data_IF_777637913695
#
_entry.id   IF_777637913695
#
_cell.length_a   1.000
_cell.length_b   1.000
_cell.length_c   1.000
_cell.angle_alpha   90.00
_cell.angle_beta   90.00
_cell.angle_gamma   90.00
#
_symmetry.space_group_name_H-M   'P 1'
#
loop_
_entity.id
_entity.type
_entity.pdbx_description
1 polymer ?
#
# COMPACT_ATOMS: atom_id res chain seq x y z
N UNK A 1 -34.28 14.57 10.76
CA UNK A 1 -32.65 15.80 10.18
C UNK A 1 -32.63 15.25 8.91
N UNK A 2 -31.78 14.41 8.03
CA UNK A 2 -31.85 14.51 6.41
C UNK A 2 -33.28 14.45 5.71
N UNK A 3 -34.45 14.05 6.55
CA UNK A 3 -35.58 13.97 6.00
C UNK A 3 -36.12 15.54 5.95
N UNK A 4 -36.20 16.15 7.35
CA UNK A 4 -36.23 17.18 7.41
C UNK A 4 -36.11 18.27 6.74
N UNK A 5 -34.25 18.16 6.20
CA UNK A 5 -33.55 19.31 5.58
C UNK A 5 -34.16 18.98 4.13
N UNK A 6 -34.37 17.48 3.66
CA UNK A 6 -35.31 17.13 2.30
C UNK A 6 -36.26 18.24 2.04
N UNK A 7 -37.61 18.01 3.35
CA UNK A 7 -38.83 18.65 3.12
C UNK A 7 -38.77 20.20 3.12
N UNK A 8 -37.70 20.77 3.73
CA UNK A 8 -37.41 22.07 3.88
C UNK A 8 -37.20 22.49 2.90
N UNK A 9 -35.83 21.75 2.25
CA UNK A 9 -36.06 22.54 0.89
C UNK A 9 -36.57 22.36 -0.42
N UNK A 10 -37.49 21.39 -0.05
CA UNK A 10 -38.47 21.17 -1.36
C UNK A 10 -39.74 22.01 -0.93
N UNK A 11 -40.06 22.87 -0.24
CA UNK A 11 -41.18 23.54 0.47
C UNK A 11 -40.03 25.25 -0.11
N UNK A 12 -38.81 25.56 0.02
CA UNK A 12 -38.35 26.70 -0.46
C UNK A 12 -38.64 26.37 -2.39
N UNK A 13 -38.20 25.61 -2.50
CA UNK A 13 -38.25 25.19 -4.45
C UNK A 13 -39.18 25.59 -4.75
N UNK A 14 -40.74 24.95 -4.15
CA UNK A 14 -41.88 25.15 -4.22
C UNK A 14 -42.03 26.78 -4.37
N UNK A 15 -41.86 27.42 -3.39
CA UNK A 15 -42.10 29.19 -3.29
C UNK A 15 -41.04 29.32 -4.21
N UNK A 16 -39.71 29.26 -4.88
CA UNK A 16 -38.75 29.54 -5.85
C UNK A 16 -39.70 30.04 -7.12
N UNK A 17 -40.28 28.85 -7.37
CA UNK A 17 -41.23 28.58 -8.83
C UNK A 17 -42.35 28.96 -8.74
N UNK A 18 -43.20 29.13 -7.96
CA UNK A 18 -44.15 29.81 -7.68
C UNK A 18 -43.51 31.52 -7.97
N UNK A 19 -42.77 32.11 -7.10
CA UNK A 19 -42.11 33.84 -7.34
C UNK A 19 -41.67 33.57 -8.47
N UNK A 20 -41.20 32.78 -9.69
CA UNK A 20 -41.03 32.73 -10.98
C UNK A 20 -42.03 33.04 -11.76
N UNK A 21 -42.99 32.36 -11.22
CA UNK A 21 -44.59 31.92 -12.16
C UNK A 21 -44.89 33.58 -12.09
N UNK A 22 -44.72 34.05 -10.71
CA UNK A 22 -45.41 35.14 -10.28
C UNK A 22 -45.28 36.59 -11.43
N UNK A 23 -43.39 36.37 -11.31
CA UNK A 23 -43.14 37.67 -11.99
C UNK A 23 -43.29 37.29 -13.62
N UNK A 24 -43.17 36.33 -13.78
CA UNK A 24 -43.85 35.84 -15.17
C UNK A 24 -44.78 36.38 -15.55
N UNK A 25 -46.11 36.15 -14.96
CA UNK A 25 -47.47 36.56 -14.64
C UNK A 25 -47.66 38.10 -14.92
N UNK A 26 -46.47 39.09 -14.16
CA UNK A 26 -46.90 40.69 -14.07
C UNK A 26 -46.25 41.42 -14.99
N UNK A 27 -45.08 40.91 -15.91
CA UNK A 27 -44.45 41.38 -16.89
C UNK A 27 -44.89 41.97 -18.34
N UNK A 28 -46.53 41.69 -18.27
CA UNK A 28 -46.62 42.35 -19.48
C UNK A 28 -46.65 42.44 -20.70
N UNK A 29 -45.22 41.30 -21.29
CA UNK A 29 -44.82 40.65 -22.15
C UNK A 29 -45.84 39.64 -22.84
N UNK A 30 -45.81 39.98 -24.67
CA UNK A 30 -46.28 38.33 -25.23
C UNK A 30 -45.90 37.25 -24.92
N UNK A 31 -46.98 36.53 -24.91
CA UNK A 31 -46.54 34.79 -24.22
C UNK A 31 -45.01 34.38 -25.44
N UNK A 32 -44.97 34.67 -26.88
CA UNK A 32 -44.01 34.15 -26.98
C UNK A 32 -42.65 35.06 -26.86
N UNK A 33 -42.53 35.58 -26.50
CA UNK A 33 -41.55 36.71 -25.63
C UNK A 33 -41.10 35.97 -24.16
N UNK A 34 -42.65 35.42 -23.70
CA UNK A 34 -41.75 34.48 -22.00
C UNK A 34 -41.42 33.12 -22.49
N UNK A 35 -42.20 32.69 -23.33
CA UNK A 35 -40.98 31.21 -23.99
C UNK A 35 -39.56 31.69 -24.29
N UNK A 36 -39.37 32.72 -25.53
CA UNK A 36 -38.03 33.20 -26.15
C UNK A 36 -37.02 33.20 -24.64
N UNK A 37 -37.39 34.48 -23.50
CA UNK A 37 -36.74 35.00 -22.38
C UNK A 37 -36.74 32.99 -21.39
N UNK A 38 -37.42 32.68 -21.21
CA UNK A 38 -37.29 30.95 -20.62
C UNK A 38 -36.81 30.38 -21.33
N UNK A 39 -36.51 30.20 -22.67
CA UNK A 39 -35.53 29.06 -22.62
C UNK A 39 -34.06 29.64 -22.93
N UNK A 40 -34.16 30.68 -23.21
CA UNK A 40 -32.90 31.42 -23.01
C UNK A 40 -32.11 31.59 -21.66
N UNK A 41 -33.20 31.51 -20.22
CA UNK A 41 -32.32 31.26 -19.12
C UNK A 41 -31.79 29.74 -18.93
N UNK A 42 -32.60 29.13 -19.96
CA UNK A 42 -32.07 27.38 -19.64
C UNK A 42 -30.86 26.65 -20.15
N UNK A 43 -30.51 27.39 -21.47
CA UNK A 43 -29.25 27.14 -21.82
C UNK A 43 -27.69 27.09 -20.97
N UNK A 44 -27.42 28.42 -19.97
CA UNK A 44 -26.43 28.51 -19.08
C UNK A 44 -26.67 27.49 -18.37
N UNK A 45 -27.87 27.09 -17.68
CA UNK A 45 -28.06 25.77 -16.65
C UNK A 45 -27.37 24.52 -17.29
N UNK A 46 -27.50 24.24 -18.70
CA UNK A 46 -27.21 23.32 -18.74
C UNK A 46 -25.53 22.96 -19.29
N UNK A 47 -25.43 24.60 -19.90
CA UNK A 47 -23.81 24.54 -19.86
C UNK A 47 -23.09 24.36 -18.48
N UNK A 48 -23.52 24.57 -17.61
CA UNK A 48 -23.00 24.71 -16.13
C UNK A 48 -23.05 23.57 -15.65
N UNK A 49 -24.06 21.95 -15.59
CA UNK A 49 -23.99 20.73 -15.72
C UNK A 49 -23.42 20.16 -16.74
N UNK A 50 -22.97 20.26 -17.53
CA UNK A 50 -22.31 19.96 -18.29
C UNK A 50 -20.21 19.86 -17.95
N UNK A 51 -20.39 21.02 -17.67
CA UNK A 51 -19.01 21.40 -16.82
C UNK A 51 -19.07 21.04 -15.71
N UNK A 52 -19.69 21.22 -14.77
CA UNK A 52 -19.71 20.25 -13.51
C UNK A 52 -19.78 18.76 -13.77
N UNK A 53 -20.07 17.83 -14.31
CA UNK A 53 -19.73 16.71 -15.00
C UNK A 53 -18.56 16.61 -15.36
N UNK A 54 -17.95 17.15 -16.18
CA UNK A 54 -16.32 17.23 -16.28
C UNK A 54 -15.63 16.93 -15.27
N UNK A 55 -16.26 18.71 -14.30
CA UNK A 55 -14.98 18.71 -13.29
C UNK A 55 -15.03 17.93 -12.29
N UNK A 56 -16.50 17.18 -11.94
CA UNK A 56 -16.64 15.73 -11.25
C UNK A 56 -16.02 14.46 -11.33
N UNK A 57 -15.79 14.26 -12.55
CA UNK A 57 -14.95 13.33 -13.52
C UNK A 57 -13.09 13.40 -12.94
N UNK A 58 -13.07 14.41 -13.52
CA UNK A 58 -10.93 14.53 -12.69
C UNK A 58 -11.68 14.72 -11.94
N UNK A 59 -12.44 15.35 -10.82
CA UNK A 59 -11.86 15.12 -9.21
C UNK A 59 -12.07 13.18 -8.73
N UNK A 60 -12.67 13.21 -9.24
CA UNK A 60 -12.77 11.50 -8.88
C UNK A 60 -11.58 10.48 -9.83
N UNK A 61 -10.94 10.99 -11.03
CA UNK A 61 -9.90 10.08 -11.82
C UNK A 61 -8.38 10.47 -10.87
N UNK A 62 -8.61 12.12 -9.95
CA UNK A 62 -7.53 12.59 -9.22
C UNK A 62 -7.36 11.76 -8.15
N UNK A 63 -9.07 11.61 -7.41
CA UNK A 63 -8.94 10.86 -6.04
C UNK A 63 -8.40 9.24 -6.09
N UNK A 64 -9.23 8.73 -7.02
CA UNK A 64 -8.58 7.21 -7.44
C UNK A 64 -7.13 7.02 -7.60
N UNK A 65 -6.12 7.87 -8.19
CA UNK A 65 -4.96 8.20 -8.75
C UNK A 65 -4.24 7.98 -7.48
N UNK A 66 -4.87 9.38 -6.14
CA UNK A 66 -3.83 9.33 -4.76
C UNK A 66 -4.31 7.75 -4.24
N UNK A 67 -5.70 7.39 -4.17
CA UNK A 67 -5.89 6.53 -3.48
C UNK A 67 -4.65 5.35 -3.51
N UNK A 68 -4.30 5.05 -5.12
CA UNK A 68 -3.72 4.08 -5.31
C UNK A 68 -2.21 4.42 -5.17
N UNK A 69 -1.62 5.88 -5.27
CA UNK A 69 -0.43 5.87 -4.43
C UNK A 69 -0.32 5.83 -2.79
N UNK A 70 -1.40 6.03 -2.22
CA UNK A 70 -1.53 5.70 -0.78
C UNK A 70 -1.33 4.49 -0.92
N UNK A 71 -2.11 3.53 -1.25
CA UNK A 71 -1.68 2.16 -1.33
C UNK A 71 -0.48 1.27 -1.54
N UNK A 72 0.04 1.87 -2.43
CA UNK A 72 1.29 1.70 -2.92
C UNK A 72 2.23 1.94 -2.14
N UNK A 73 2.24 3.10 -1.78
CA UNK A 73 3.38 3.41 -0.53
C UNK A 73 2.75 2.71 1.10
N UNK A 74 1.86 2.52 1.38
CA UNK A 74 1.77 1.34 1.92
C UNK A 74 2.26 0.31 2.19
N UNK A 75 2.00 -0.57 1.09
CA UNK A 75 2.46 -1.88 0.85
C UNK A 75 4.17 -1.55 0.64
N UNK A 76 4.69 -0.49 0.29
CA UNK A 76 6.22 -0.55 0.39
C UNK A 76 6.96 -0.46 1.61
N UNK A 77 6.20 0.36 2.44
CA UNK A 77 6.43 0.50 4.45
C UNK A 77 6.50 -0.81 4.42
N UNK A 78 5.07 -1.67 4.85
CA UNK A 78 5.27 -3.19 5.03
C UNK A 78 6.40 -3.76 4.67
N UNK A 79 6.32 -3.92 3.40
CA UNK A 79 7.79 -4.95 2.69
C UNK A 79 9.17 -3.87 3.36
N UNK A 80 9.39 -2.64 3.45
CA UNK A 80 10.50 -2.33 4.72
C UNK A 80 10.87 -3.02 5.60
N UNK A 81 9.87 -2.48 6.57
CA UNK A 81 9.70 -2.98 7.56
C UNK A 81 9.99 -4.35 8.31
N UNK A 82 9.32 -5.36 7.38
CA UNK A 82 9.43 -6.69 7.23
C UNK A 82 10.93 -7.18 6.58
N UNK A 83 11.55 -6.57 5.69
CA UNK A 83 12.88 -6.87 5.69
C UNK A 83 13.83 -5.67 6.85
N UNK A 84 13.46 -4.95 7.27
CA UNK A 84 14.15 -4.47 8.15
C UNK A 84 14.17 -5.18 9.65
N UNK A 85 12.90 -5.90 10.11
CA UNK A 85 12.66 -6.56 10.66
C UNK A 85 13.68 -8.06 11.26
N UNK A 86 13.60 -8.77 9.45
CA UNK A 86 14.37 -9.91 8.87
C UNK A 86 16.13 -9.42 9.40
N UNK A 87 16.65 -8.62 9.17
CA UNK A 87 17.87 -8.41 9.15
C UNK A 87 18.27 -7.68 10.44
N UNK A 88 17.87 -7.15 10.93
CA UNK A 88 17.88 -7.41 12.42
C UNK A 88 17.84 -8.81 12.78
N UNK A 89 17.04 -9.73 12.83
CA UNK A 89 17.10 -10.55 13.14
C UNK A 89 18.23 -11.45 13.10
N UNK A 90 18.44 -11.20 11.85
CA UNK A 90 20.31 -12.16 11.53
C UNK A 90 21.48 -11.93 12.24
N UNK A 91 21.11 -10.49 11.94
CA UNK A 91 22.35 -9.72 12.84
C UNK A 91 22.49 -9.80 14.11
N UNK A 92 21.27 -9.87 14.70
CA UNK A 92 20.77 -10.74 16.33
C UNK A 92 21.36 -11.94 16.44
N UNK A 93 21.25 -12.95 15.82
CA UNK A 93 21.53 -13.87 15.62
C UNK A 93 22.93 -14.50 15.36
N UNK A 94 23.70 -13.64 14.63
CA UNK A 94 24.99 -13.44 14.25
C UNK A 94 26.12 -12.67 15.41
N UNK A 95 25.44 -11.95 15.97
CA UNK A 95 26.40 -11.24 17.56
C UNK A 95 25.89 -12.25 18.47
N UNK A 96 25.04 -12.53 18.72
CA UNK A 96 24.83 -13.73 19.82
C UNK A 96 25.90 -15.17 19.51
N UNK A 97 26.33 -15.62 17.90
CA UNK A 97 27.22 -16.14 17.80
C UNK A 97 28.91 -15.86 17.95
N UNK A 98 29.25 -14.76 17.28
CA UNK A 98 30.26 -13.82 17.60
C UNK A 98 30.35 -13.79 19.42
N UNK A 99 29.54 -13.29 20.32
CA UNK A 99 29.74 -13.40 21.21
C UNK A 99 30.33 -14.89 22.60
N UNK A 100 29.55 -15.90 21.58
CA UNK A 100 29.67 -17.29 22.11
C UNK A 100 31.24 -17.26 22.00
N UNK A 101 31.40 -17.38 20.81
CA UNK A 101 33.15 -16.97 20.37
C UNK A 101 34.22 -16.55 20.69
N UNK A 102 33.23 -15.16 21.17
CA UNK A 102 34.65 -14.54 21.93
C UNK A 102 34.96 -15.14 23.49
N UNK A 103 33.67 -15.48 24.07
CA UNK A 103 33.77 -15.74 25.40
C UNK A 103 34.84 -17.62 25.25
N UNK A 104 34.29 -18.29 24.11
CA UNK A 104 35.26 -19.44 24.19
C UNK A 104 36.80 -19.19 23.87
N UNK A 105 36.87 -18.29 23.41
CA UNK A 105 38.43 -17.69 22.70
C UNK A 105 38.75 -17.20 24.01
N UNK A 106 38.37 -16.37 25.12
CA UNK A 106 38.68 -15.72 25.95
C UNK A 106 38.93 -17.13 27.37
N UNK A 107 38.23 -17.98 27.03
CA UNK A 107 38.77 -19.27 28.04
C UNK A 107 39.53 -19.81 27.63
N UNK A 108 40.00 -19.94 25.94
CA UNK A 108 40.99 -20.46 25.81
C UNK A 108 42.38 -19.88 25.81
N UNK A 109 42.22 -18.38 25.64
CA UNK A 109 43.67 -17.63 26.33
C UNK A 109 43.94 -17.47 27.74
N UNK A 110 43.01 -17.29 28.90
CA UNK A 110 42.98 -17.68 30.21
C UNK A 110 43.71 -19.20 30.35
N UNK A 111 43.76 -20.21 29.57
CA UNK A 111 43.87 -21.20 30.04
C UNK A 111 45.44 -21.90 29.33
N UNK A 112 45.10 -20.75 27.98
CA UNK A 112 47.19 -20.63 27.55
C UNK A 112 47.72 -20.11 28.28
N UNK A 113 47.54 -18.75 28.81
CA UNK A 113 48.37 -18.01 29.71
C UNK A 113 49.06 -18.19 31.05
N UNK A 114 47.60 -19.56 31.65
CA UNK A 114 48.10 -19.87 32.48
C UNK A 114 49.01 -21.04 32.52
N UNK A 115 49.34 -21.83 31.36
CA UNK A 115 50.05 -22.74 30.99
C UNK A 115 51.60 -21.73 30.92
N UNK A 116 51.16 -20.78 30.13
CA UNK A 116 52.87 -19.64 29.82
C UNK A 116 53.46 -19.40 31.08
N UNK A 117 52.60 -19.18 32.40
CA UNK A 117 53.23 -18.78 33.55
C UNK A 117 53.32 -19.66 34.63
N UNK A 118 53.17 -21.33 34.34
CA UNK A 118 53.41 -22.59 34.84
C UNK A 118 54.91 -22.85 34.09
N UNK A 119 55.19 -22.27 32.68
CA UNK A 119 55.94 -22.92 31.65
C UNK A 119 57.30 -21.73 32.23
N UNK A 120 57.29 -20.75 32.64
CA UNK A 120 57.92 -19.76 32.71
C UNK A 120 58.28 -20.01 34.32
N UNK A 121 57.47 -20.47 35.25
CA UNK A 121 57.95 -20.72 36.84
C UNK A 121 58.74 -21.56 36.32
N UNK A 122 58.52 -22.93 35.85
CA UNK A 122 59.17 -24.26 35.68
C UNK A 122 61.07 -23.82 35.20
N UNK A 123 61.03 -22.13 33.73
CA UNK A 123 62.21 -22.43 33.37
C UNK A 123 63.02 -21.62 34.51
N UNK A 124 62.74 -20.99 35.57
CA UNK A 124 63.44 -19.81 36.44
C UNK A 124 63.33 -20.82 37.33
N UNK A 125 62.84 -22.13 38.41
CA UNK A 125 62.93 -23.08 38.89
C UNK A 125 64.07 -23.75 38.45
N UNK A 126 64.17 -24.35 37.23
CA UNK A 126 65.05 -25.26 36.50
C UNK A 126 66.72 -24.50 36.07
N UNK A 127 66.19 -23.24 36.46
CA UNK A 127 67.56 -22.35 35.67
C UNK A 127 68.55 -22.41 37.10
N UNK A 128 67.50 -21.71 38.18
CA UNK A 128 68.04 -21.75 39.62
C UNK A 128 68.51 -22.99 40.26
N UNK A 129 68.27 -24.20 39.77
CA UNK A 129 68.54 -25.22 40.65
C UNK A 129 70.04 -25.53 39.69
N UNK A 130 70.12 -25.29 38.67
CA UNK A 130 71.01 -25.78 37.92
C UNK A 130 72.57 -24.97 38.18
N UNK A 131 72.02 -22.97 38.50
CA UNK A 131 72.46 -22.47 39.02
C UNK A 131 73.23 -22.97 40.31
N UNK A 132 72.99 -23.40 41.09
CA UNK A 132 73.10 -23.72 42.55
C UNK A 132 73.53 -25.03 42.13
N UNK A 133 73.79 -26.09 41.44
CA UNK A 133 74.59 -26.74 41.35
C UNK A 133 75.92 -26.55 40.78
N UNK A 134 75.95 -25.84 39.78
CA UNK A 134 77.29 -24.81 39.40
C UNK A 134 78.37 -24.28 40.37
N UNK A 135 77.49 -23.67 41.62
CA UNK A 135 78.05 -23.43 42.28
C UNK A 135 78.46 -24.45 43.66
N UNK A 136 78.05 -25.64 43.84
CA UNK A 136 78.06 -26.45 44.41
C UNK A 136 79.66 -27.14 44.15
N UNK A 137 79.41 -27.99 42.57
CA UNK A 137 80.32 -28.22 41.69
C UNK A 137 81.83 -27.53 41.98
N UNK A 138 81.67 -26.02 41.52
CA UNK A 138 82.79 -25.05 41.68
C UNK A 138 82.97 -25.18 43.33
N UNK A 139 82.69 -25.31 43.91
CA UNK A 139 83.12 -25.59 46.04
C UNK A 139 83.55 -26.85 46.14
N UNK A 140 83.41 -27.77 45.59
CA UNK A 140 84.22 -29.19 45.51
C UNK A 140 85.29 -29.64 44.94
N UNK A 141 85.20 -28.87 43.71
CA UNK A 141 86.58 -28.44 43.13
C UNK A 141 87.37 -28.03 43.66
N UNK A 142 86.88 -26.81 44.43
CA UNK A 142 88.21 -26.20 45.00
C UNK A 142 88.56 -26.95 46.43
N UNK A 143 87.78 -27.90 46.97
CA UNK A 143 87.71 -28.17 48.30
C UNK A 143 88.64 -29.61 47.77
N UNK A 144 88.52 -30.33 46.86
CA UNK A 144 89.45 -31.66 46.12
C UNK A 144 91.03 -31.08 45.84
N UNK A 145 91.23 -29.51 45.18
CA UNK A 145 91.93 -29.55 45.29
C UNK A 145 93.17 -29.04 46.47
N UNK A 146 92.34 -28.51 47.54
CA UNK A 146 92.99 -28.40 48.61
C UNK A 146 93.29 -29.42 49.28
N UNK A 147 92.53 -30.35 49.16
CA UNK A 147 92.87 -31.95 49.91
C UNK A 147 93.92 -32.18 49.22
N UNK A 148 94.22 -32.45 48.06
CA UNK A 148 95.29 -33.26 47.37
C UNK A 148 96.49 -32.35 47.62
N UNK A 149 96.75 -30.84 48.06
CA UNK A 149 97.65 -30.17 48.29
C UNK A 149 97.90 -30.64 49.84
N UNK A 150 97.01 -30.82 50.62
CA UNK A 150 97.86 -31.08 51.78
C UNK A 150 98.08 -32.40 51.89
N UNK A 151 98.18 -33.79 50.90
CA UNK A 151 98.53 -35.08 51.02
C UNK A 151 98.20 -35.36 52.11
N UNK A 152 96.50 -35.45 52.29
CA UNK A 152 95.78 -36.21 53.01
C UNK A 152 95.41 -37.29 52.09
N UNK A 153 95.85 -38.45 52.53
CA UNK A 153 94.81 -39.83 51.77
C UNK A 153 94.16 -39.76 50.62
N UNK A 154 94.61 -40.77 49.66
CA UNK A 154 93.78 -40.71 48.55
C UNK A 154 92.62 -41.25 48.21
N UNK A 155 91.76 -42.26 49.61
CA UNK A 155 90.68 -42.17 49.32
C UNK A 155 89.84 -41.34 50.00
N UNK A 156 89.86 -40.05 50.13
CA UNK A 156 89.22 -38.94 50.58
C UNK A 156 89.24 -38.49 49.20
N UNK A 157 90.10 -37.91 48.53
CA UNK A 157 90.50 -37.45 47.10
C UNK A 157 89.61 -38.38 46.08
N UNK A 158 89.35 -39.73 46.37
CA UNK A 158 88.38 -40.38 45.16
C UNK A 158 86.95 -40.43 45.49
N UNK A 159 87.06 -40.14 46.57
CA UNK A 159 85.16 -39.99 47.18
C UNK A 159 85.12 -38.38 46.80
N UNK A 160 85.70 -37.78 46.86
CA UNK A 160 85.42 -36.00 46.08
C UNK A 160 85.34 -35.99 44.51
N UNK A 161 86.44 -36.89 43.98
CA UNK A 161 86.04 -36.91 42.74
C UNK A 161 84.90 -37.83 42.00
N UNK A 162 84.80 -38.59 42.73
CA UNK A 162 83.46 -39.42 42.54
C UNK A 162 82.21 -38.45 42.43
N UNK A 163 81.97 -37.74 43.25
CA UNK A 163 80.92 -36.50 43.77
C UNK A 163 80.98 -35.46 42.86
N UNK A 164 82.05 -35.22 42.59
CA UNK A 164 82.29 -34.27 40.75
C UNK A 164 81.67 -34.94 39.95
N UNK A 165 81.97 -36.26 39.51
CA UNK A 165 81.64 -36.86 37.95
C UNK A 165 80.22 -37.30 38.36
N UNK A 166 79.25 -36.88 39.35
CA UNK A 166 78.07 -37.30 39.47
C UNK A 166 77.14 -36.15 39.27
N UNK A 167 77.86 -34.85 39.93
CA UNK A 167 77.26 -33.64 39.68
C UNK A 167 77.81 -32.95 38.42
N UNK A 168 78.33 -33.38 38.06
CA UNK A 168 78.58 -33.17 36.23
C UNK A 168 77.31 -33.44 35.46
N UNK A 169 77.10 -35.15 36.10
CA UNK A 169 75.81 -35.68 35.48
C UNK A 169 74.64 -35.10 35.53
N UNK A 170 73.91 -34.35 36.48
CA UNK A 170 73.02 -33.96 37.63
C UNK A 170 72.97 -32.72 36.57
N UNK A 171 73.89 -31.90 36.34
CA UNK A 171 74.00 -30.34 35.46
C UNK A 171 73.98 -30.94 34.02
N UNK A 172 74.29 -31.73 33.51
CA UNK A 172 74.02 -32.28 32.29
C UNK A 172 72.49 -32.35 32.19
N UNK A 173 72.03 -33.00 32.83
CA UNK A 173 70.65 -33.63 32.54
C UNK A 173 70.02 -32.30 32.74
N UNK A 174 70.11 -31.42 33.91
CA UNK A 174 68.88 -30.39 34.17
C UNK A 174 69.25 -29.05 32.81
N UNK A 175 70.63 -29.15 32.42
CA UNK A 175 70.83 -28.02 31.27
C UNK A 175 69.82 -28.77 29.78
N UNK A 176 69.85 -30.00 29.83
CA UNK A 176 68.95 -30.53 28.72
C UNK A 176 67.11 -30.43 29.19
N UNK A 177 66.67 -30.25 30.69
CA UNK A 177 65.90 -30.54 31.37
C UNK A 177 65.11 -28.28 30.97
N UNK A 178 66.04 -27.71 31.24
CA UNK A 178 66.44 -26.22 30.96
C UNK A 178 65.77 -25.67 29.71
N UNK A 179 66.70 -26.29 28.70
CA UNK A 179 66.21 -26.54 27.29
C UNK A 179 64.79 -27.03 26.93
N UNK A 180 64.56 -28.09 27.00
CA UNK A 180 62.97 -27.86 26.85
C UNK A 180 61.99 -27.24 27.90
N UNK A 181 62.32 -26.48 28.82
CA UNK A 181 61.29 -25.77 29.58
C UNK A 181 62.01 -24.90 28.81
N UNK A 182 62.63 -23.75 28.18
CA UNK A 182 62.58 -22.95 27.72
C UNK A 182 61.58 -22.86 26.07
N UNK A 183 61.99 -23.68 25.46
CA UNK A 183 61.06 -24.29 24.03
C UNK A 183 59.63 -24.58 24.25
N UNK A 184 58.96 -25.27 25.91
CA UNK A 184 57.56 -24.95 25.81
C UNK A 184 57.03 -23.51 25.96
N UNK A 185 58.06 -22.95 26.83
CA UNK A 185 57.58 -21.37 27.81
C UNK A 185 57.45 -20.45 26.56
N UNK A 186 58.13 -20.94 24.94
CA UNK A 186 58.21 -20.43 23.68
C UNK A 186 56.93 -20.34 22.73
N UNK A 187 56.36 -22.08 22.74
CA UNK A 187 55.51 -22.26 22.19
C UNK A 187 53.78 -21.56 23.35
N UNK A 188 54.48 -21.67 24.20
CA UNK A 188 52.79 -21.44 25.19
C UNK A 188 52.77 -19.78 24.96
N UNK A 189 53.56 -19.09 24.84
CA UNK A 189 54.01 -18.05 24.53
C UNK A 189 53.02 -17.52 23.17
N UNK A 190 53.64 -18.14 21.94
CA UNK A 190 53.02 -18.21 20.68
C UNK A 190 51.76 -18.30 20.65
N UNK A 191 51.08 -19.57 21.21
CA UNK A 191 49.97 -20.03 21.63
C UNK A 191 49.01 -18.98 21.99
N UNK A 192 49.75 -18.58 23.40
CA UNK A 192 48.19 -16.91 24.00
C UNK A 192 48.35 -15.95 22.74
N UNK A 193 49.75 -15.53 22.44
CA UNK A 193 49.65 -14.11 21.13
C UNK A 193 49.21 -14.29 19.75
N UNK A 194 48.84 -15.91 19.56
CA UNK A 194 47.27 -16.44 18.85
C UNK A 194 45.75 -16.38 19.20
N UNK A 195 45.60 -16.76 20.69
CA UNK A 195 44.49 -16.22 20.70
C UNK A 195 44.05 -14.92 21.14
N UNK A 196 45.10 -14.42 21.50
CA UNK A 196 45.04 -13.12 21.80
C UNK A 196 44.48 -12.20 20.33
N UNK A 197 45.42 -12.26 19.52
CA UNK A 197 45.31 -11.51 17.70
C UNK A 197 43.54 -11.95 17.89
N UNK A 198 43.14 -13.86 17.82
CA UNK A 198 41.48 -14.09 17.64
C UNK A 198 40.85 -13.36 18.53
N UNK A 199 40.72 -13.15 19.58
CA UNK A 199 39.91 -12.13 20.64
C UNK A 199 39.87 -11.30 19.89
N UNK A 200 41.14 -10.25 19.41
CA UNK A 200 40.95 -9.16 18.90
C UNK A 200 40.26 -8.96 17.49
N UNK A 201 40.48 -9.58 17.00
CA UNK A 201 39.64 -9.84 15.47
C UNK A 201 38.15 -9.93 15.64
N UNK A 202 38.00 -10.84 16.73
CA UNK A 202 36.36 -11.03 16.96
C UNK A 202 35.47 -9.94 17.80
N UNK A 203 36.35 -9.15 18.16
CA UNK A 203 36.14 -7.43 18.87
C UNK A 203 35.56 -6.82 17.65
N UNK A 204 36.79 -6.97 16.75
CA UNK A 204 36.61 -6.00 15.41
C UNK A 204 35.29 -6.10 15.25
N UNK A 205 34.64 -7.50 14.43
CA UNK A 205 34.00 -7.80 13.79
C UNK A 205 32.53 -8.03 14.31
N UNK A 206 32.63 -8.30 15.76
CA UNK A 206 31.50 -7.40 16.28
C UNK A 206 31.13 -6.63 16.72
N UNK A 207 32.24 -5.37 16.87
CA UNK A 207 32.02 -3.98 16.88
C UNK A 207 31.56 -3.44 15.31
N UNK A 208 32.07 -3.58 14.07
CA UNK A 208 31.46 -3.40 12.97
C UNK A 208 29.81 -4.41 13.02
N UNK A 209 29.88 -5.41 12.63
CA UNK A 209 28.50 -5.82 12.82
C UNK A 209 27.36 -5.04 13.47
N UNK A 210 27.65 -4.88 15.21
CA UNK A 210 26.70 -3.90 15.93
C UNK A 210 26.43 -2.63 14.97
N UNK A 211 27.37 -1.77 14.18
CA UNK A 211 27.60 -0.49 13.78
C UNK A 211 26.36 -0.61 12.36
N UNK A 212 27.04 -1.96 11.43
CA UNK A 212 26.13 -2.28 10.85
C UNK A 212 24.30 -2.67 10.50
N UNK A 213 24.24 -3.21 11.99
CA UNK A 213 22.78 -3.62 12.26
C UNK A 213 22.26 -2.06 12.88
N UNK A 214 22.82 -1.27 13.51
CA UNK A 214 22.01 0.17 13.64
C UNK A 214 22.52 1.20 12.70
N UNK A 215 23.11 0.95 11.75
CA UNK A 215 23.14 1.60 10.60
C UNK A 215 21.86 1.50 9.63
N UNK A 216 21.19 0.06 9.26
CA UNK A 216 20.24 -0.07 8.41
C UNK A 216 19.18 0.12 9.19
N UNK A 217 19.03 -0.37 10.93
CA UNK A 217 17.54 0.06 11.70
C UNK A 217 17.72 1.49 11.83
N UNK A 218 18.51 2.43 11.88
CA UNK A 218 18.13 3.95 11.72
C UNK A 218 17.84 4.48 10.43
N UNK A 219 18.53 4.12 9.62
CA UNK A 219 18.61 4.09 7.91
C UNK A 219 16.61 3.59 7.58
N UNK A 220 16.28 2.42 8.31
CA UNK A 220 14.71 1.73 8.08
C UNK A 220 13.80 3.13 8.38
N UNK A 221 14.01 2.93 9.49
CA UNK A 221 13.81 4.29 10.73
C UNK A 221 12.83 5.29 10.10
N UNK A 222 14.05 6.24 9.64
CA UNK A 222 14.23 7.41 8.88
C UNK A 222 13.46 6.85 7.59
N UNK A 223 13.57 6.15 6.81
CA UNK A 223 12.45 5.55 5.75
C UNK A 223 11.23 5.59 5.81
N UNK A 224 10.70 4.61 6.76
CA UNK A 224 9.31 4.58 7.29
C UNK A 224 9.41 5.93 7.32
N UNK A 225 9.13 6.93 8.08
CA UNK A 225 9.04 7.94 8.88
C UNK A 225 8.29 8.92 7.49
N UNK A 226 8.92 8.78 6.65
CA UNK A 226 9.53 9.69 5.44
C UNK A 226 8.14 9.22 4.75
N UNK A 227 7.87 7.91 4.71
CA UNK A 227 7.13 7.58 3.77
C UNK A 227 5.80 7.44 4.58
N UNK A 228 5.71 6.94 5.89
CA UNK A 228 4.59 7.72 6.36
C UNK A 228 3.61 9.10 6.79
N UNK A 229 4.69 10.06 6.75
CA UNK A 229 4.48 11.71 6.35
C UNK A 229 4.21 12.08 4.97
N UNK A 230 4.62 11.35 4.06
CA UNK A 230 3.69 11.39 2.35
C UNK A 230 2.42 10.73 2.41
N UNK A 231 2.06 9.39 3.32
CA UNK A 231 1.11 9.01 3.46
C UNK A 231 0.19 9.87 3.92
N UNK A 232 0.44 10.00 5.01
CA UNK A 232 -0.32 11.29 6.06
C UNK A 232 -0.91 12.45 5.08
N UNK A 233 -0.50 13.09 4.24
CA UNK A 233 0.11 14.58 3.50
C UNK A 233 -0.88 13.69 2.22
N UNK A 234 -1.02 12.75 1.17
CA UNK A 234 -1.57 12.25 0.41
C UNK A 234 -3.02 11.69 0.50
N UNK A 235 -3.29 11.21 2.23
CA UNK A 235 -4.48 11.45 2.92
C UNK A 235 -5.48 12.23 2.67
N UNK A 236 -4.80 13.40 3.34
CA UNK A 236 -5.31 14.44 3.46
C UNK A 236 -5.87 15.42 2.09
N UNK A 237 -4.89 15.63 1.30
CA UNK A 237 -5.40 15.64 -0.11
C UNK A 237 -6.01 15.06 -0.25
N UNK A 238 -6.90 13.72 -0.18
CA UNK A 238 -7.21 12.74 -0.90
C UNK A 238 -9.00 13.35 0.25
N UNK A 239 -8.84 13.26 0.94
CA UNK A 239 -9.89 13.84 2.20
C UNK A 239 -10.14 15.18 1.55
N UNK A 240 -9.32 16.41 0.80
CA UNK A 240 -9.50 17.32 0.76
C UNK A 240 -10.72 17.68 -1.00
N UNK A 241 -10.12 16.79 -1.47
CA UNK A 241 -10.63 16.58 -2.80
C UNK A 241 -12.25 15.50 -2.55
N UNK A 242 -12.93 14.43 -1.81
CA UNK A 242 -13.81 13.98 -1.94
C UNK A 242 -14.53 15.36 -0.83
N UNK A 243 -14.02 16.31 -0.11
CA UNK A 243 -14.45 17.22 0.32
C UNK A 243 -15.07 18.51 -1.17
N UNK A 244 -14.46 18.48 -1.76
CA UNK A 244 -14.28 19.32 -3.19
C UNK A 244 -15.70 18.39 -3.96
N UNK A 245 -15.44 16.96 -4.20
CA UNK A 245 -16.23 16.43 -4.90
C UNK A 245 -17.54 16.20 -4.14
N UNK A 246 -17.56 16.47 -2.68
CA UNK A 246 -19.13 16.67 -2.36
C UNK A 246 -19.93 18.14 -3.05
N UNK A 247 -19.38 18.90 -2.70
CA UNK A 247 -19.59 20.17 -2.84
C UNK A 247 -20.16 20.47 -4.35
N UNK A 248 -19.06 19.91 -5.28
CA UNK A 248 -19.71 19.50 -6.80
C UNK A 248 -20.53 19.18 -7.19
N UNK A 249 -21.05 17.90 -6.30
CA UNK A 249 -22.32 17.28 -6.53
C UNK A 249 -23.09 17.94 -6.17
N UNK A 250 -23.36 18.56 -4.82
CA UNK A 250 -24.32 19.90 -4.65
C UNK A 250 -24.79 20.41 -5.44
N UNK A 251 -23.82 21.10 -5.96
CA UNK A 251 -23.68 22.32 -7.14
C UNK A 251 -24.97 21.61 -8.20
N UNK A 252 -24.09 20.89 -8.38
CA UNK A 252 -24.61 19.70 -9.84
C UNK A 252 -26.47 19.88 -9.94
N UNK A 253 -26.10 19.05 -8.30
CA UNK A 253 -27.79 18.49 -7.94
C UNK A 253 -28.77 19.95 -8.12
N UNK A 254 -28.44 21.49 -7.58
CA UNK A 254 -29.17 22.34 -7.53
C UNK A 254 -29.26 22.79 -8.69
N UNK A 255 -28.30 22.73 -9.79
CA UNK A 255 -28.31 23.00 -10.99
C UNK A 255 -29.58 22.00 -12.19
N UNK A 256 -29.82 21.20 -11.94
CA UNK A 256 -30.32 19.78 -12.28
C UNK A 256 -31.71 20.26 -12.09
N UNK A 257 -31.53 20.79 -10.46
CA UNK A 257 -33.15 20.90 -9.99
C UNK A 257 -33.68 22.50 -10.43
N UNK A 258 -32.91 23.30 -10.86
CA UNK A 258 -32.90 24.57 -11.65
C UNK A 258 -33.48 24.33 -13.06
N UNK A 259 -32.63 23.25 -14.12
CA UNK A 259 -33.32 23.11 -15.38
C UNK A 259 -34.57 21.99 -14.91
N UNK A 260 -34.80 21.22 -14.74
CA UNK A 260 -36.42 20.94 -14.10
C UNK A 260 -37.33 21.82 -14.11
N UNK A 261 -37.19 22.57 -13.01
CA UNK A 261 -38.06 24.03 -12.78
C UNK A 261 -38.37 24.58 -14.27
N UNK A 262 -36.96 25.16 -14.65
CA UNK A 262 -37.67 25.88 -15.88
C UNK A 262 -37.82 25.31 -16.95
N UNK A 263 -37.70 23.98 -17.22
CA UNK A 263 -38.59 23.14 -17.85
C UNK A 263 -39.92 23.11 -17.81
N UNK A 264 -40.01 22.68 -16.42
CA UNK A 264 -41.79 22.46 -16.20
C UNK A 264 -42.47 23.73 -16.27
N UNK A 265 -41.77 25.16 -16.64
CA UNK A 265 -42.25 26.23 -16.47
C UNK A 265 -42.59 26.34 -18.05
N UNK A 266 -41.79 25.77 -18.95
CA UNK A 266 -41.75 26.25 -20.48
C UNK A 266 -43.11 25.38 -20.99
N UNK A 267 -42.90 23.81 -20.14
CA UNK A 267 -44.33 22.80 -20.42
C UNK A 267 -45.23 23.41 -20.05
N UNK A 268 -45.71 24.62 -19.01
CA UNK A 268 -46.65 25.42 -18.33
C UNK A 268 -46.99 25.92 -19.56
N UNK A 269 -46.46 26.98 -19.96
CA UNK A 269 -46.39 28.09 -21.03
C UNK A 269 -47.20 27.99 -22.37
N UNK A 270 -46.19 26.69 -22.48
CA UNK A 270 -46.43 25.92 -23.98
C UNK A 270 -47.90 25.15 -23.77
N UNK A 271 -48.64 24.50 -22.46
CA UNK A 271 -50.18 24.36 -22.68
C UNK A 271 -50.72 25.63 -22.47
N UNK A 272 -50.46 27.05 -21.75
CA UNK A 272 -51.32 27.94 -22.31
C UNK A 272 -51.32 28.12 -23.24
N UNK A 273 -50.21 28.09 -24.18
CA UNK A 273 -50.50 28.45 -25.49
C UNK A 273 -51.57 27.83 -26.59
N UNK A 274 -51.56 26.42 -26.68
CA UNK A 274 -52.27 25.18 -26.88
C UNK A 274 -53.77 25.68 -26.59
N UNK A 275 -54.06 26.09 -25.29
CA UNK A 275 -55.54 26.33 -24.79
C UNK A 275 -55.99 27.99 -25.48
N UNK A 276 -55.78 28.15 -26.32
CA UNK A 276 -55.94 29.19 -27.02
C UNK A 276 -57.42 28.74 -27.63
N UNK A 277 -58.55 29.05 -27.79
CA UNK A 277 -59.64 28.87 -28.76
C UNK A 277 -59.04 28.88 -30.40
N UNK A 278 -59.17 28.14 -30.98
CA UNK A 278 -58.58 28.00 -32.36
C UNK A 278 -59.29 29.65 -32.91
N UNK A 279 -58.64 30.44 -33.65
CA UNK A 279 -59.21 31.36 -34.27
C UNK A 279 -60.53 31.08 -35.53
N UNK A 280 -61.66 30.94 -34.84
CA UNK A 280 -62.28 30.69 -35.64
C UNK A 280 -62.65 31.50 -36.56
N UNK A 281 -61.62 31.21 -37.83
CA UNK A 281 -61.81 31.92 -39.05
C UNK A 281 -63.30 31.28 -39.36
N UNK A 282 -64.03 32.03 -39.06
CA UNK A 282 -65.67 31.65 -39.68
C UNK A 282 -65.68 31.68 -41.64
N UNK A 283 -64.62 30.75 -41.81
CA UNK A 283 -64.98 30.72 -43.19
C UNK A 283 -66.34 29.94 -43.22
N UNK A 284 -67.76 31.32 -43.88
CA UNK A 284 -68.42 31.24 -44.39
C UNK A 284 -68.44 30.38 -45.48
N UNK A 285 -68.40 28.76 -45.38
CA UNK A 285 -68.42 27.60 -46.30
C UNK A 285 -70.17 27.45 -46.22
N UNK A 286 -70.12 28.25 -47.51
CA UNK A 286 -71.33 27.66 -48.22
C UNK A 286 -70.96 26.45 -48.98
N UNK A 287 -72.10 25.26 -48.68
CA UNK A 287 -71.43 23.97 -49.37
C UNK A 287 -71.18 23.56 -50.32
N UNK A 288 -70.55 23.31 -51.00
CA UNK A 288 -70.58 22.64 -53.19
C UNK A 288 -71.31 21.29 -52.55
N UNK A 289 -72.49 21.14 -53.02
CA UNK A 289 -73.01 20.49 -53.08
C UNK A 289 -73.04 19.51 -54.66
N UNK A 290 -72.12 19.18 -55.02
CA UNK A 290 -71.61 19.24 -56.32
C UNK A 290 -70.19 17.77 -56.05
N UNK A 291 -70.37 17.30 -55.01
CA UNK A 291 -68.46 16.45 -54.54
C UNK A 291 -69.65 14.86 -54.55
N UNK A 292 -70.27 15.03 -53.56
CA UNK A 292 -70.93 13.83 -53.13
C UNK A 292 -71.77 13.03 -54.38
N UNK A 293 -72.40 14.12 -55.35
CA UNK A 293 -73.41 13.96 -56.90
C UNK A 293 -72.59 13.33 -57.32
N UNK A 294 -71.57 13.69 -57.74
CA UNK A 294 -70.19 13.15 -58.81
C UNK A 294 -69.59 11.44 -58.54
N UNK A 295 -69.54 11.65 -56.56
CA UNK A 295 -68.93 10.38 -56.36
C UNK A 295 -69.86 9.03 -56.78
N UNK A 296 -70.97 9.42 -57.03
CA UNK A 296 -72.14 8.57 -57.46
C UNK A 296 -71.66 7.68 -58.65
N UNK A 297 -71.65 8.88 -59.68
CA UNK A 297 -71.20 8.62 -61.26
C UNK A 297 -70.01 7.75 -61.62
N UNK A 298 -68.94 8.02 -61.09
CA UNK A 298 -67.47 7.17 -61.14
C UNK A 298 -67.83 6.13 -61.05
N UNK A 299 -66.72 5.63 -62.65
CA UNK A 299 -66.61 4.44 -62.52
C UNK A 299 -65.99 3.44 -61.49
N UNK A 300 -66.19 2.37 -61.44
CA UNK A 300 -65.71 1.90 -59.98
C UNK A 300 -64.45 1.16 -59.71
N UNK A 301 -63.83 1.59 -61.23
CA UNK A 301 -62.09 1.55 -60.52
C UNK A 301 -61.43 2.56 -60.01
N UNK A 302 -62.17 3.98 -59.81
CA UNK A 302 -62.00 4.77 -59.52
C UNK A 302 -62.10 4.72 -58.07
N UNK A 303 -63.47 4.69 -58.12
CA UNK A 303 -63.83 4.49 -56.34
C UNK A 303 -63.02 3.41 -54.90
N UNK A 304 -62.69 2.58 -56.39
CA UNK A 304 -61.57 1.54 -55.53
C UNK A 304 -60.49 1.56 -55.02
N UNK A 305 -59.65 2.70 -56.04
CA UNK A 305 -58.67 3.23 -56.15
C UNK A 305 -58.88 3.97 -54.66
N UNK A 306 -59.60 5.06 -54.60
CA UNK A 306 -60.08 6.11 -53.08
C UNK A 306 -60.24 4.86 -52.37
N UNK A 307 -60.60 3.93 -51.86
CA UNK A 307 -60.80 3.43 -50.81
C UNK A 307 -59.39 2.33 -50.58
N UNK A 308 -58.64 2.39 -51.46
CA UNK A 308 -57.31 2.00 -51.32
C UNK A 308 -56.41 3.00 -50.38
N UNK A 309 -56.31 4.14 -51.18
CA UNK A 309 -55.61 5.46 -50.99
C UNK A 309 -56.13 5.36 -49.46
N UNK A 310 -57.60 5.87 -48.86
CA UNK A 310 -57.93 5.84 -47.22
C UNK A 310 -57.68 4.83 -46.48
N UNK A 311 -57.82 3.16 -46.66
CA UNK A 311 -57.20 2.44 -46.21
C UNK A 311 -56.06 2.14 -46.00
N UNK A 312 -54.76 2.78 -46.71
CA UNK A 312 -53.61 3.04 -47.06
C UNK A 312 -53.31 3.70 -45.45
N UNK A 313 -54.02 4.98 -45.55
CA UNK A 313 -53.62 6.11 -44.58
C UNK A 313 -54.16 5.61 -43.05
N UNK A 314 -55.29 4.75 -43.22
CA UNK A 314 -55.38 4.47 -41.81
C UNK A 314 -54.60 3.46 -41.56
N UNK A 315 -54.18 2.43 -42.07
CA UNK A 315 -53.29 1.69 -41.80
C UNK A 315 -52.02 2.19 -41.48
N UNK A 316 -51.29 2.93 -42.24
CA UNK A 316 -50.09 4.10 -41.89
C UNK A 316 -50.43 4.51 -40.46
N UNK A 317 -51.25 5.21 -39.99
CA UNK A 317 -52.06 5.82 -38.73
C UNK A 317 -52.19 4.89 -38.00
N UNK A 318 -52.47 3.65 -37.66
CA UNK A 318 -52.87 2.45 -36.83
C UNK A 318 -51.59 2.01 -36.59
N UNK A 319 -50.23 2.05 -37.98
CA UNK A 319 -48.95 1.28 -37.48
C UNK A 319 -48.19 2.47 -36.77
N UNK A 320 -47.93 3.81 -36.88
CA UNK A 320 -47.60 4.62 -36.12
C UNK A 320 -48.11 4.77 -34.63
N UNK A 321 -49.68 4.72 -34.31
CA UNK A 321 -50.13 4.31 -32.97
C UNK A 321 -49.50 3.09 -32.57
N UNK A 322 -48.92 2.24 -33.00
CA UNK A 322 -48.62 0.91 -32.41
C UNK A 322 -47.14 1.19 -32.21
N UNK A 323 -46.54 1.80 -32.94
CA UNK A 323 -44.86 2.21 -32.89
C UNK A 323 -44.90 3.39 -31.63
N UNK A 324 -45.10 4.40 -31.15
CA UNK A 324 -45.79 5.13 -29.92
C UNK A 324 -46.49 4.32 -28.85
N UNK A 325 -46.98 3.74 -28.85
CA UNK A 325 -47.44 2.58 -27.65
C UNK A 325 -46.06 1.55 -26.92
N UNK A 326 -45.26 1.11 -28.29
CA UNK A 326 -44.26 0.54 -28.01
C UNK A 326 -43.23 1.88 -27.41
N UNK A 327 -42.98 2.68 -27.61
CA UNK A 327 -41.99 3.23 -26.90
C UNK A 327 -42.43 3.92 -25.90
N UNK A 328 -43.62 4.27 -25.21
CA UNK A 328 -44.33 4.46 -24.12
C UNK A 328 -43.74 3.04 -22.93
N UNK A 329 -44.24 1.79 -23.83
CA UNK A 329 -43.70 0.65 -23.53
C UNK A 329 -42.29 0.46 -22.72
N UNK A 330 -41.49 0.58 -23.75
CA UNK A 330 -39.86 0.81 -23.64
C UNK A 330 -39.27 1.58 -22.88
N UNK A 331 -40.32 3.14 -22.57
CA UNK A 331 -39.73 3.82 -21.80
C UNK A 331 -40.33 3.44 -20.54
N UNK A 332 -41.54 2.87 -19.94
CA UNK A 332 -42.13 2.43 -18.66
C UNK A 332 -41.23 1.25 -18.58
N UNK A 333 -41.03 0.53 -18.93
CA UNK A 333 -40.12 -0.59 -18.70
C UNK A 333 -38.52 -0.26 -18.62
N UNK A 334 -38.03 0.87 -19.01
CA UNK A 334 -36.74 1.62 -18.81
C UNK A 334 -36.59 1.90 -17.30
N UNK A 335 -38.18 2.48 -16.80
CA UNK A 335 -38.21 4.05 -15.82
C UNK A 335 -38.58 2.92 -14.59
N UNK A 336 -39.31 1.24 -15.02
CA UNK A 336 -38.84 0.40 -13.94
C UNK A 336 -38.22 -0.34 -13.50
N UNK A 337 -37.28 -0.47 -14.58
CA UNK A 337 -35.82 -1.16 -14.47
C UNK A 337 -34.97 -0.21 -12.70
N UNK A 338 -35.12 1.38 -13.55
CA UNK A 338 -34.33 2.04 -12.92
C UNK A 338 -34.98 2.06 -10.99
N UNK A 339 -35.84 2.12 -11.08
CA UNK A 339 -36.47 2.06 -9.82
C UNK A 339 -36.60 0.73 -9.28
N UNK A 340 -36.30 -0.46 -9.96
CA UNK A 340 -36.07 -1.39 -8.94
C UNK A 340 -34.81 -1.75 -8.79
N UNK A 341 -33.74 -1.61 -9.30
CA UNK A 341 -32.47 -1.20 -9.34
C UNK A 341 -31.88 0.01 -8.08
N UNK A 342 -32.60 0.76 -8.12
CA UNK A 342 -32.34 1.85 -6.82
C UNK A 342 -32.97 1.64 -5.76
N UNK A 343 -34.02 0.75 -5.65
CA UNK A 343 -35.11 -0.03 -4.23
C UNK A 343 -34.18 -1.06 -3.91
N UNK A 344 -33.79 -2.09 -4.81
CA UNK A 344 -32.92 -3.14 -4.25
C UNK A 344 -30.84 -2.72 -3.67
N UNK A 345 -30.81 -1.38 -3.76
CA UNK A 345 -29.57 -1.29 -3.06
C UNK A 345 -29.75 -0.39 -1.83
N UNK A 346 -31.34 -0.16 -1.53
CA UNK A 346 -32.16 0.06 -0.31
C UNK A 346 -31.89 -0.80 0.66
N UNK A 347 -32.36 -1.94 -0.09
CA UNK A 347 -33.02 -2.61 1.28
C UNK A 347 -32.62 -4.00 1.73
N UNK A 348 -31.03 -4.24 0.86
CA UNK A 348 -30.15 -5.26 1.05
C UNK A 348 -28.86 -4.82 2.12
N UNK A 349 -28.88 -3.86 2.79
CA UNK A 349 -28.10 -4.40 4.03
C UNK A 349 -28.41 -5.55 4.57
N UNK A 350 -27.78 -6.54 4.52
CA UNK A 350 -27.68 -7.78 5.22
C UNK A 350 -28.13 -9.09 4.34
N UNK A 351 -27.69 -9.30 3.30
CA UNK A 351 -28.18 -11.21 2.66
C UNK A 351 -26.78 -11.34 2.20
N UNK A 352 -25.61 -11.44 2.19
CA UNK A 352 -24.24 -11.65 1.58
C UNK A 352 -23.66 -12.76 2.05
N UNK A 353 -25.24 -13.44 2.11
CA UNK A 353 -24.65 -15.51 2.03
C UNK A 353 -25.62 -16.05 1.49
N UNK A 354 -26.49 -15.87 0.30
CA UNK A 354 -27.12 -16.89 -0.44
C UNK A 354 -26.47 -16.62 -1.89
N UNK A 355 -25.72 -15.38 -2.28
CA UNK A 355 -25.63 -16.01 -3.59
C UNK A 355 -23.91 -16.67 -3.57
N UNK A 356 -23.69 -17.58 -2.69
CA UNK A 356 -22.81 -17.85 -3.15
C UNK A 356 -22.78 -19.67 -3.47
N UNK A 357 -24.38 -20.10 -2.95
CA UNK A 357 -25.12 -21.10 -3.55
C UNK A 357 -26.26 -21.25 -4.56
N UNK A 358 -26.28 -20.07 -5.28
CA UNK A 358 -26.98 -20.64 -6.74
C UNK A 358 -26.04 -20.04 -8.05
N UNK A 359 -24.76 -20.05 -7.56
CA UNK A 359 -23.60 -20.14 -8.52
C UNK A 359 -23.42 -21.73 -9.03
N UNK A 360 -24.02 -22.87 -8.18
CA UNK A 360 -23.40 -24.09 -8.75
C UNK A 360 -24.89 -24.19 -9.87
N UNK A 361 -25.67 -23.75 -10.15
CA UNK A 361 -26.87 -24.11 -10.50
C UNK A 361 -27.39 -23.67 -12.29
N UNK A 362 -26.67 -22.79 -12.74
CA UNK A 362 -26.59 -22.34 -13.97
C UNK A 362 -25.39 -22.37 -14.52
N UNK A 363 -24.44 -23.02 -14.72
CA UNK A 363 -23.11 -23.02 -15.65
C UNK A 363 -23.44 -24.95 -16.35
N UNK A 364 -24.27 -24.36 -17.90
CA UNK A 364 -24.45 -25.86 -18.13
C UNK A 364 -24.66 -25.84 -19.66
N UNK A 365 -23.61 -25.78 -20.62
CA UNK A 365 -22.91 -25.67 -21.87
C UNK A 365 -24.56 -25.96 -22.65
N UNK A 366 -24.30 -25.19 -23.72
CA UNK A 366 -24.77 -25.50 -25.20
C UNK A 366 -24.96 -24.98 -26.46
N UNK A 367 -23.93 -24.03 -27.14
CA UNK A 367 -23.71 -24.69 -28.74
C UNK A 367 -25.16 -25.19 -29.35
N UNK A 368 -24.64 -24.57 -30.74
CA UNK A 368 -25.69 -25.20 -32.22
C UNK A 368 -25.34 -23.63 -33.09
N UNK A 369 -24.39 -23.28 -33.87
CA UNK A 369 -24.67 -23.48 -35.10
C UNK A 369 -25.94 -23.60 -36.27
N UNK A 370 -25.76 -23.08 -36.65
CA UNK A 370 -26.97 -22.18 -38.08
C UNK A 370 -26.72 -21.17 -38.85
#
# INVERSE_FOLDING_TARGET
>A
HRHDEIVTEHRNYRSESERLLAIARADGKAKDQKFSDQYRLNIPLRDEITTQKEEIKKQRDEIAKLTAEVTSLESRVSRRESAAKKAAESAQTQIGQLENDLLEQRRQAEAAKALQDAASLATTHTNTRNSELERELKELRRECNATQAAGKGASSADLTNQRIVELESDIYELQEDLHEAKERQKASAKELLGADNRIVALENDLKELLRKSKAVEDASATAVDRATDRIRELEKQVEELEADLAASRLQRDRAIHGEHVAQNALLNLQAEMDLQPQPTVVYVATPPKTLLQKFHEAPTWLKFLLFLTIGLWVAEMVNNIQENHWWDWTNDLMHSRVRYTSEMRYHCGGASKLWVLLGEYVGGDMSLVG
#
